data_IF_889292732541
#
_entry.id   IF_889292732541
#
_cell.length_a   1.000
_cell.length_b   1.000
_cell.length_c   1.000
_cell.angle_alpha   90.00
_cell.angle_beta   90.00
_cell.angle_gamma   90.00
#
_symmetry.space_group_name_H-M   'P 1'
#
loop_
_entity.id
_entity.type
_entity.pdbx_description
1 polymer ?
#
# COMPACT_ATOMS: atom_id res chain seq x y z
N UNK A 1 21.16 -8.04 -38.45
CA UNK A 1 21.79 -7.35 -37.54
C UNK A 1 19.95 -7.06 -37.20
N UNK A 2 18.84 -7.28 -37.03
CA UNK A 2 17.62 -7.04 -36.18
C UNK A 2 17.06 -7.72 -35.56
N UNK A 3 16.92 -9.13 -35.19
CA UNK A 3 16.75 -9.45 -33.84
C UNK A 3 16.93 -9.07 -32.25
N UNK A 4 18.34 -8.81 -32.07
CA UNK A 4 18.69 -8.10 -31.34
C UNK A 4 17.85 -7.11 -30.99
N UNK A 5 17.62 -6.18 -31.59
CA UNK A 5 16.59 -5.10 -30.92
C UNK A 5 15.12 -5.56 -30.49
N UNK A 6 14.94 -6.37 -31.35
CA UNK A 6 13.46 -7.14 -30.59
C UNK A 6 13.18 -7.79 -29.72
N UNK A 7 14.67 -8.68 -29.46
CA UNK A 7 14.98 -9.00 -28.00
C UNK A 7 14.88 -8.10 -26.65
N UNK A 8 15.35 -6.86 -27.17
CA UNK A 8 15.93 -5.83 -26.00
C UNK A 8 14.44 -5.29 -25.67
N UNK A 9 13.77 -5.47 -26.76
CA UNK A 9 12.75 -4.26 -26.52
C UNK A 9 11.62 -4.97 -25.80
N UNK A 10 11.21 -6.32 -26.09
CA UNK A 10 10.21 -7.47 -25.17
C UNK A 10 11.21 -7.70 -23.87
N UNK A 11 12.57 -7.55 -23.56
CA UNK A 11 12.84 -7.58 -22.43
C UNK A 11 12.58 -6.18 -21.64
N UNK A 12 12.39 -5.02 -21.60
CA UNK A 12 12.40 -4.06 -21.34
C UNK A 12 11.16 -3.52 -21.54
N UNK A 13 9.75 -4.15 -21.92
CA UNK A 13 8.90 -4.25 -21.93
C UNK A 13 8.14 -5.24 -20.69
N UNK A 14 8.47 -5.84 -20.71
CA UNK A 14 8.38 -7.14 -19.50
C UNK A 14 9.09 -6.64 -18.38
N UNK A 15 10.02 -6.28 -18.06
CA UNK A 15 10.55 -5.21 -17.12
C UNK A 15 9.48 -3.81 -16.41
N UNK A 16 9.22 -3.05 -17.41
CA UNK A 16 7.88 -1.98 -17.05
C UNK A 16 6.72 -2.70 -16.87
N UNK A 17 6.22 -3.95 -17.09
CA UNK A 17 5.32 -4.77 -16.99
C UNK A 17 5.08 -4.80 -15.44
N UNK A 18 6.32 -5.94 -14.86
CA UNK A 18 6.61 -6.20 -13.68
C UNK A 18 6.77 -5.50 -12.82
N UNK A 19 7.35 -3.90 -13.30
CA UNK A 19 7.11 -2.65 -12.07
C UNK A 19 5.89 -2.55 -11.69
N UNK A 20 5.18 -1.95 -13.08
CA UNK A 20 4.13 -1.67 -12.70
C UNK A 20 2.86 -2.34 -11.63
N UNK A 21 3.13 -4.08 -11.93
CA UNK A 21 2.29 -4.65 -11.40
C UNK A 21 2.98 -4.49 -9.43
N UNK A 22 4.22 -5.04 -9.52
CA UNK A 22 4.73 -4.21 -8.15
C UNK A 22 4.27 -3.02 -7.13
N UNK A 23 4.05 -1.73 -8.13
CA UNK A 23 3.79 -0.87 -7.88
C UNK A 23 2.26 -0.67 -7.18
N UNK A 24 1.46 -1.49 -8.15
CA UNK A 24 -0.17 -1.62 -7.57
C UNK A 24 -0.10 -2.67 -6.47
N UNK A 25 0.64 -3.86 -6.81
CA UNK A 25 0.31 -4.56 -5.37
C UNK A 25 0.71 -3.94 -3.93
N UNK A 26 1.57 -3.02 -3.74
CA UNK A 26 1.58 -2.05 -2.71
C UNK A 26 0.73 -1.06 -2.74
N UNK A 27 0.06 -0.62 -3.59
CA UNK A 27 -0.51 0.50 -3.38
C UNK A 27 -2.12 0.35 -3.01
N UNK A 28 -2.74 -1.32 -3.91
CA UNK A 28 -3.46 -1.82 -2.99
C UNK A 28 -3.27 -2.36 -1.84
N UNK A 29 -2.50 -3.08 -1.75
CA UNK A 29 -2.27 -3.56 -0.22
C UNK A 29 -2.10 -2.47 0.88
N UNK A 30 -2.52 -1.85 0.75
CA UNK A 30 -2.92 -0.27 1.83
C UNK A 30 -1.42 -0.35 2.64
N UNK A 31 -0.34 -0.63 2.01
CA UNK A 31 1.19 -0.43 2.10
C UNK A 31 1.11 1.11 1.60
N UNK A 32 0.40 2.29 2.93
CA UNK A 32 0.98 3.66 2.64
C UNK A 32 2.44 3.61 2.69
N UNK A 33 3.51 3.25 1.58
CA UNK A 33 4.92 3.70 1.98
C UNK A 33 5.07 4.88 2.25
N UNK A 34 3.97 5.65 1.45
CA UNK A 34 4.50 7.34 1.32
C UNK A 34 3.62 7.58 2.77
N UNK A 35 3.91 7.55 4.18
CA UNK A 35 3.02 7.22 5.75
C UNK A 35 2.17 8.31 5.77
N UNK A 36 1.07 7.81 5.72
CA UNK A 36 0.25 8.68 6.65
C UNK A 36 0.51 9.99 7.18
N UNK A 37 0.58 11.09 7.21
CA UNK A 37 0.85 12.47 7.69
C UNK A 37 -0.37 12.27 9.32
N UNK A 38 0.35 11.26 10.06
CA UNK A 38 -0.63 11.02 11.55
C UNK A 38 0.52 11.21 12.61
N UNK A 39 -0.34 11.32 14.09
CA UNK A 39 0.45 11.15 14.76
C UNK A 39 0.13 10.43 16.05
N UNK A 40 0.46 9.60 17.31
CA UNK A 40 0.48 8.86 17.90
C UNK A 40 -0.76 9.68 19.20
N UNK A 41 -1.66 8.61 19.34
CA UNK A 41 -2.68 9.47 20.21
C UNK A 41 -3.42 8.03 21.33
N UNK A 42 -2.65 8.38 22.89
CA UNK A 42 -3.13 7.30 23.92
C UNK A 42 -4.19 7.98 24.47
N UNK A 43 -5.24 6.76 24.31
CA UNK A 43 -6.35 7.14 25.28
C UNK A 43 -6.09 6.01 26.53
N UNK A 44 -7.14 6.46 27.60
CA UNK A 44 -7.30 5.32 28.79
C UNK A 44 -8.54 4.72 27.98
N UNK A 45 -9.34 3.63 28.65
CA UNK A 45 -10.57 3.21 28.81
C UNK A 45 -10.96 2.47 29.31
N UNK A 46 -12.09 2.30 30.26
CA UNK A 46 -12.19 1.56 31.87
C UNK A 46 -12.19 0.37 30.74
N UNK A 47 -12.58 0.10 29.83
CA UNK A 47 -12.88 -1.49 29.16
C UNK A 47 -12.82 -1.43 27.91
N UNK A 48 -11.37 -2.01 26.88
CA UNK A 48 -10.85 -2.00 25.66
C UNK A 48 -11.83 -2.76 24.77
N UNK A 49 -12.98 -3.97 25.16
CA UNK A 49 -13.89 -4.76 24.69
C UNK A 49 -12.81 -6.12 23.50
N UNK A 50 -13.94 -5.82 22.38
CA UNK A 50 -12.98 -6.76 21.30
C UNK A 50 -12.44 -5.97 20.60
N UNK A 51 -11.17 -5.25 21.01
CA UNK A 51 -10.62 -4.38 20.26
C UNK A 51 -9.47 -5.21 20.09
N UNK A 52 -9.19 -4.96 18.67
CA UNK A 52 -8.00 -5.83 18.05
C UNK A 52 -7.06 -4.88 17.60
N UNK A 53 -5.67 -5.79 16.94
CA UNK A 53 -4.56 -4.48 16.49
C UNK A 53 -5.19 -4.80 14.75
N UNK A 54 -4.68 -3.66 14.26
CA UNK A 54 -5.72 -3.08 12.96
C UNK A 54 -7.09 -3.15 12.71
N UNK A 55 -7.94 -2.88 13.94
CA UNK A 55 -8.86 -2.08 14.14
C UNK A 55 -9.09 -0.78 13.74
N UNK A 56 -9.84 -0.14 12.69
CA UNK A 56 -9.91 0.74 12.20
C UNK A 56 -10.55 2.04 13.57
N UNK A 57 -10.12 3.16 13.11
CA UNK A 57 -10.49 4.40 13.76
C UNK A 57 -11.38 4.90 13.32
N UNK A 58 -12.23 5.50 14.16
CA UNK A 58 -13.54 5.64 13.14
C UNK A 58 -13.62 7.60 13.70
N UNK A 59 -14.05 8.75 13.49
CA UNK A 59 -14.23 9.82 14.04
C UNK A 59 -15.88 9.88 13.24
N UNK A 60 -17.03 10.47 13.78
CA UNK A 60 -18.79 10.96 13.00
C UNK A 60 -19.05 9.85 12.06
N UNK A 61 -18.32 8.38 12.12
CA UNK A 61 -18.67 7.50 10.65
C UNK A 61 -17.51 7.56 9.89
N UNK A 62 -16.79 8.46 9.59
CA UNK A 62 -15.53 8.44 8.72
C UNK A 62 -14.03 7.82 9.19
N UNK A 63 -13.64 6.88 8.47
CA UNK A 63 -12.42 5.91 9.02
C UNK A 63 -11.34 6.91 8.89
N UNK A 64 -10.60 7.08 9.66
CA UNK A 64 -9.32 8.21 10.01
C UNK A 64 -8.29 7.49 10.30
N UNK A 65 -8.03 6.42 10.44
CA UNK A 65 -6.84 5.43 10.60
C UNK A 65 -6.68 4.15 11.23
#
# INVERSE_FOLDING_TARGET
MRKFNIEFTVGLFVIAGILCLGYLSIKLGGMELIGSQGYDVYALFSNSGGLKQGSSVMIAGVEVG
#
